data_IF_336220419487
#
_entry.id   IF_336220419487
#
_cell.length_a   1.000
_cell.length_b   1.000
_cell.length_c   1.000
_cell.angle_alpha   90.00
_cell.angle_beta   90.00
_cell.angle_gamma   90.00
#
_symmetry.space_group_name_H-M   'P 1'
#
loop_
_entity.id
_entity.type
_entity.pdbx_description
1 polymer ?
#
# COMPACT_ATOMS: atom_id res chain seq x y z
N UNK A 1 -0.27 -28.61 -43.90
CA UNK A 1 -1.49 -28.53 -43.35
C UNK A 1 -1.35 -29.14 -42.51
N UNK A 2 -1.41 -30.04 -41.72
CA UNK A 2 -1.70 -30.74 -40.72
C UNK A 2 -0.92 -30.23 -39.42
N UNK A 3 0.53 -29.95 -39.61
CA UNK A 3 1.14 -28.32 -38.22
C UNK A 3 0.92 -27.49 -38.02
N UNK A 4 0.50 -26.89 -39.19
CA UNK A 4 0.07 -25.37 -38.88
C UNK A 4 -1.53 -25.48 -38.08
N UNK A 5 -2.43 -26.53 -38.12
CA UNK A 5 -3.45 -26.55 -37.39
C UNK A 5 -3.29 -26.78 -35.83
N UNK A 6 -2.65 -28.33 -35.65
CA UNK A 6 -1.96 -28.81 -34.80
C UNK A 6 -1.29 -27.35 -33.64
N UNK A 7 -0.41 -26.77 -34.25
CA UNK A 7 -0.08 -25.68 -33.71
C UNK A 7 -0.74 -24.31 -32.99
N UNK A 8 -2.09 -24.38 -34.14
CA UNK A 8 -3.09 -23.35 -33.64
C UNK A 8 -3.82 -24.06 -32.40
N UNK A 9 -4.22 -25.08 -31.99
CA UNK A 9 -4.77 -25.37 -31.39
C UNK A 9 -4.22 -25.65 -30.32
N UNK A 10 -2.49 -26.10 -29.94
CA UNK A 10 -1.55 -26.19 -28.88
C UNK A 10 -1.56 -24.63 -28.54
N UNK A 11 -1.90 -23.57 -29.42
CA UNK A 11 -2.11 -22.37 -29.05
C UNK A 11 -2.81 -22.10 -27.83
N UNK A 12 -4.51 -22.43 -28.51
CA UNK A 12 -5.27 -22.10 -27.66
C UNK A 12 -5.43 -22.61 -26.68
N UNK A 13 -5.03 -23.83 -26.33
CA UNK A 13 -5.57 -24.99 -25.27
C UNK A 13 -3.79 -24.23 -23.90
N UNK A 14 -2.73 -23.81 -24.58
CA UNK A 14 -1.79 -23.19 -23.70
C UNK A 14 -2.22 -22.52 -22.92
N UNK A 15 -3.34 -20.51 -23.81
CA UNK A 15 -4.02 -20.01 -23.52
C UNK A 15 -4.92 -20.42 -22.34
N UNK A 16 -5.61 -21.02 -22.49
CA UNK A 16 -6.59 -21.50 -21.42
C UNK A 16 -6.26 -22.18 -20.40
N UNK A 17 -5.16 -22.82 -20.34
CA UNK A 17 -4.56 -23.40 -18.97
C UNK A 17 -3.75 -22.18 -18.55
N UNK A 18 -3.38 -21.63 -19.03
CA UNK A 18 -2.35 -20.17 -18.67
C UNK A 18 -4.08 -19.28 -17.90
N UNK A 19 -4.74 -19.61 -18.58
CA UNK A 19 -6.31 -18.24 -18.32
C UNK A 19 -6.78 -19.35 -17.16
N UNK A 20 -6.76 -20.72 -16.90
CA UNK A 20 -7.00 -21.32 -15.72
C UNK A 20 -6.07 -21.65 -14.59
N UNK A 21 -4.78 -21.55 -14.70
CA UNK A 21 -4.23 -21.47 -13.46
C UNK A 21 -4.19 -20.01 -13.26
N UNK A 22 -3.81 -18.69 -14.03
CA UNK A 22 -4.12 -17.30 -13.58
C UNK A 22 -5.56 -16.98 -12.56
N UNK A 23 -7.00 -17.47 -13.23
CA UNK A 23 -7.99 -17.84 -12.34
C UNK A 23 -7.56 -18.19 -10.97
N UNK A 24 -7.53 -19.99 -10.86
CA UNK A 24 -6.93 -20.65 -9.91
C UNK A 24 -6.26 -20.04 -8.26
N UNK A 25 -5.09 -18.80 -9.16
CA UNK A 25 -4.05 -18.28 -8.57
C UNK A 25 -5.02 -17.56 -7.61
N UNK A 26 -6.10 -16.58 -8.53
CA UNK A 26 -6.81 -15.38 -8.37
C UNK A 26 -7.73 -15.76 -7.27
N UNK A 27 -8.29 -17.14 -7.21
CA UNK A 27 -9.20 -17.39 -6.35
C UNK A 27 -8.88 -17.87 -5.27
N UNK A 28 -8.00 -19.11 -5.04
CA UNK A 28 -7.37 -19.75 -4.19
C UNK A 28 -5.89 -19.39 -3.28
N UNK A 29 -4.87 -18.59 -4.36
CA UNK A 29 -3.98 -17.83 -4.30
C UNK A 29 -2.83 -19.10 -4.51
N UNK A 30 -1.20 -19.05 -4.41
CA UNK A 30 -0.42 -20.10 -4.41
C UNK A 30 0.91 -19.63 -3.72
N UNK A 31 1.01 -20.42 -2.54
CA UNK A 31 1.86 -20.22 -1.32
C UNK A 31 1.68 -18.91 -0.66
N UNK A 32 0.42 -18.75 0.03
CA UNK A 32 -0.08 -17.44 0.61
C UNK A 32 -0.05 -15.97 -0.33
N UNK A 33 0.28 -15.98 -1.51
CA UNK A 33 -0.03 -15.21 -2.47
C UNK A 33 -0.76 -15.30 -4.09
N UNK A 34 -1.17 -14.48 -4.09
CA UNK A 34 -1.44 -14.29 -5.77
C UNK A 34 -3.67 -14.14 -5.27
N UNK A 35 -3.80 -14.16 -3.93
CA UNK A 35 -5.55 -14.46 -4.31
C UNK A 35 -6.03 -13.22 -4.34
N UNK A 36 -6.97 -12.83 -4.83
CA UNK A 36 -7.38 -11.31 -4.81
C UNK A 36 -7.33 -10.85 -3.22
N UNK A 37 -8.19 -11.27 -2.50
CA UNK A 37 -8.30 -10.99 -1.11
C UNK A 37 -7.28 -10.78 -0.29
N UNK A 38 -6.22 -11.11 -0.71
CA UNK A 38 -4.83 -10.51 -0.31
C UNK A 38 -4.70 -9.10 -0.30
N UNK A 39 -5.51 -8.27 -1.50
CA UNK A 39 -5.80 -6.87 -1.99
C UNK A 39 -4.88 -6.44 -1.25
N UNK A 40 -4.03 -5.30 -0.21
CA UNK A 40 -4.04 -4.95 0.56
C UNK A 40 -5.41 -2.85 0.56
N UNK A 41 -6.11 -3.00 0.98
CA UNK A 41 -7.22 -2.07 0.70
C UNK A 41 -6.71 -0.69 1.55
N UNK A 42 -7.02 0.60 0.99
CA UNK A 42 -6.75 2.26 1.62
C UNK A 42 -7.64 2.72 2.73
N UNK A 43 -7.41 3.25 3.66
CA UNK A 43 -8.24 4.00 4.01
C UNK A 43 -9.70 4.24 3.47
N UNK A 44 -10.33 4.65 2.23
CA UNK A 44 -11.53 4.62 1.88
C UNK A 44 -11.99 3.61 1.70
N UNK A 45 -11.40 2.34 1.38
CA UNK A 45 -11.74 0.51 1.51
C UNK A 45 -12.21 0.25 2.39
N UNK A 46 -11.08 0.39 3.44
CA UNK A 46 -11.27 -0.06 4.79
C UNK A 46 -11.77 0.07 6.02
N UNK A 47 -11.59 1.38 5.72
CA UNK A 47 -12.20 2.50 6.78
C UNK A 47 -10.73 2.17 7.83
N UNK A 48 -10.83 3.28 9.01
CA UNK A 48 -10.03 3.54 9.89
C UNK A 48 -9.50 4.72 10.42
N UNK A 49 -8.05 4.95 10.61
CA UNK A 49 -7.23 6.39 10.95
C UNK A 49 -6.84 7.18 9.85
N UNK A 50 -6.85 8.29 9.55
CA UNK A 50 -6.01 9.21 9.24
C UNK A 50 -5.29 10.46 9.65
N UNK A 51 -4.45 10.65 10.09
CA UNK A 51 -3.89 11.64 11.29
C UNK A 51 -3.15 12.93 10.34
N UNK A 52 -3.36 13.89 10.03
CA UNK A 52 -2.50 14.79 9.71
C UNK A 52 -1.37 15.66 10.63
N UNK A 53 -0.33 15.94 10.70
CA UNK A 53 1.02 16.54 11.71
C UNK A 53 1.45 17.60 10.71
N UNK A 54 1.86 18.75 11.67
CA UNK A 54 2.16 19.85 10.98
C UNK A 54 3.91 20.05 11.63
N UNK A 55 4.94 20.17 10.79
CA UNK A 55 6.14 19.74 11.56
C UNK A 55 6.12 21.49 11.91
N UNK A 56 6.59 21.52 13.07
CA UNK A 56 6.41 23.17 13.42
C UNK A 56 8.04 24.01 13.51
N UNK A 57 9.08 23.43 13.07
CA UNK A 57 10.16 23.99 12.41
C UNK A 57 10.60 24.36 11.78
N UNK A 58 10.98 25.54 11.63
CA UNK A 58 11.04 26.58 10.20
C UNK A 58 12.53 25.70 9.58
N UNK A 59 13.01 25.00 9.98
CA UNK A 59 14.27 24.83 9.35
C UNK A 59 14.89 23.23 10.06
N UNK A 60 14.79 21.92 9.30
CA UNK A 60 15.12 20.70 9.57
C UNK A 60 15.82 20.17 8.56
N UNK A 61 16.74 18.68 9.36
CA UNK A 61 17.34 18.15 8.40
C UNK A 61 16.66 16.91 7.46
N UNK A 62 16.57 16.44 6.52
CA UNK A 62 16.11 15.35 5.85
C UNK A 62 16.36 14.02 6.35
N UNK A 63 17.17 13.95 7.57
CA UNK A 63 17.46 12.82 8.60
C UNK A 63 16.41 13.30 9.30
N UNK A 64 16.22 14.31 10.49
CA UNK A 64 15.02 14.26 11.53
C UNK A 64 13.87 14.11 10.80
N UNK A 65 13.52 14.67 9.43
CA UNK A 65 11.98 13.82 9.06
C UNK A 65 12.01 12.72 8.80
N UNK A 66 13.00 11.83 8.01
CA UNK A 66 13.06 10.31 7.67
C UNK A 66 12.83 9.94 9.30
N UNK A 67 14.02 10.43 10.29
CA UNK A 67 13.72 10.01 11.98
C UNK A 67 12.29 9.90 12.55
N UNK A 68 11.25 11.01 12.12
CA UNK A 68 10.44 11.24 12.53
C UNK A 68 9.14 10.25 11.97
N UNK A 69 9.62 9.95 10.19
CA UNK A 69 8.44 9.29 9.79
C UNK A 69 8.78 7.89 10.70
N UNK A 70 9.72 6.98 10.66
CA UNK A 70 9.97 5.94 11.15
C UNK A 70 9.30 5.57 12.33
N UNK A 71 9.74 6.88 13.43
CA UNK A 71 9.36 6.82 14.63
C UNK A 71 7.64 6.82 14.76
N UNK A 72 6.67 7.61 14.33
CA UNK A 72 6.00 7.12 13.82
C UNK A 72 5.40 6.04 13.33
N UNK A 73 6.09 5.16 12.04
CA UNK A 73 5.76 3.83 12.24
C UNK A 73 6.09 2.83 12.75
N UNK A 74 6.43 3.01 13.84
CA UNK A 74 7.06 2.14 15.16
C UNK A 74 5.84 1.84 15.99
N UNK A 75 5.20 2.99 16.42
CA UNK A 75 3.93 3.69 16.88
C UNK A 75 2.70 2.65 16.41
N UNK A 76 2.70 2.93 15.51
CA UNK A 76 1.32 2.21 14.97
C UNK A 76 1.94 0.91 14.61
N UNK A 77 2.98 0.44 14.11
CA UNK A 77 3.42 -0.91 14.30
C UNK A 77 2.64 -1.70 15.54
N UNK A 78 2.97 -1.15 16.67
CA UNK A 78 1.98 -1.60 17.97
C UNK A 78 0.98 -2.31 17.69
N UNK A 79 -0.12 -1.38 16.75
CA UNK A 79 -1.49 -1.81 16.80
C UNK A 79 -1.88 -2.36 15.58
N UNK A 80 -1.27 -2.51 14.36
CA UNK A 80 -1.24 -2.82 12.99
C UNK A 80 -0.15 -2.98 12.43
N UNK A 81 -0.35 -4.24 11.03
CA UNK A 81 1.11 -4.21 10.24
C UNK A 81 0.18 -3.42 9.19
N UNK A 82 -0.93 -3.02 8.71
CA UNK A 82 -1.30 -2.35 7.77
C UNK A 82 -1.56 -1.04 7.94
N UNK A 83 -0.17 0.16 7.66
CA UNK A 83 -0.68 1.28 7.51
C UNK A 83 0.58 1.90 6.43
N UNK A 84 0.04 3.27 6.49
CA UNK A 84 1.15 4.12 5.31
C UNK A 84 1.54 5.05 6.39
N UNK A 85 2.83 5.94 6.15
CA UNK A 85 4.01 7.29 6.90
C UNK A 85 3.93 8.03 5.72
N UNK A 86 3.57 8.75 5.09
CA UNK A 86 4.00 9.52 3.78
C UNK A 86 3.99 11.14 4.22
N UNK A 87 4.62 12.05 3.51
CA UNK A 87 4.82 13.50 3.93
C UNK A 87 4.06 13.68 2.38
N UNK A 88 2.97 14.78 2.69
CA UNK A 88 1.36 15.27 2.27
C UNK A 88 1.81 16.77 1.81
N UNK A 89 2.52 17.12 1.18
CA UNK A 89 3.30 18.62 0.70
C UNK A 89 4.08 19.00 1.81
N UNK A 90 4.28 20.44 2.10
CA UNK A 90 5.28 21.32 2.57
C UNK A 90 5.24 20.63 4.40
N UNK A 91 5.86 20.78 4.86
CA UNK A 91 5.99 20.51 6.28
C UNK A 91 5.02 19.62 7.10
N UNK A 92 4.34 18.59 6.24
CA UNK A 92 3.36 17.48 6.88
C UNK A 92 3.77 16.44 6.59
N UNK A 93 3.36 15.78 7.24
CA UNK A 93 3.21 14.12 7.60
C UNK A 93 1.79 13.70 7.90
N UNK A 94 1.04 12.77 7.14
CA UNK A 94 0.21 12.09 6.86
C UNK A 94 0.41 10.44 7.29
N UNK A 95 -0.08 9.92 8.41
CA UNK A 95 -0.61 8.97 9.12
C UNK A 95 -2.04 7.94 8.38
N UNK A 96 -2.19 6.70 7.68
CA UNK A 96 -2.87 6.65 7.14
C UNK A 96 -2.98 4.87 7.69
N UNK A 97 -4.58 5.00 8.52
CA UNK A 97 -4.48 3.24 9.42
C UNK A 97 -5.25 2.35 9.01
N UNK A 98 -5.79 1.75 8.11
CA UNK A 98 -6.97 1.12 7.81
C UNK A 98 -7.00 -0.02 8.40
N UNK A 99 -8.53 -0.29 8.68
CA UNK A 99 -8.62 -1.29 9.15
C UNK A 99 -9.17 -1.63 10.90
N UNK A 100 -8.39 -0.10 11.16
CA UNK A 100 -8.32 -0.39 13.19
C UNK A 100 -9.93 0.48 13.66
N UNK A 101 -10.39 -0.55 14.39
CA UNK A 101 -11.25 -0.16 15.09
C UNK A 101 -11.50 0.87 16.14
N UNK A 102 -9.73 0.46 17.12
CA UNK A 102 -9.69 1.59 17.95
C UNK A 102 -9.12 3.14 18.28
N UNK A 103 -9.78 3.87 16.76
CA UNK A 103 -8.72 4.45 16.41
C UNK A 103 -8.55 5.97 17.23
N UNK A 104 -9.28 6.00 18.35
CA UNK A 104 -9.48 7.45 19.25
C UNK A 104 -7.35 6.98 20.17
N UNK A 105 -7.77 5.45 20.54
CA UNK A 105 -6.91 4.68 21.36
C UNK A 105 -5.56 5.35 20.54
N UNK A 106 -4.84 4.91 19.45
CA UNK A 106 -3.86 4.90 18.28
C UNK A 106 -3.47 6.39 18.48
N UNK A 107 -4.68 7.50 17.89
CA UNK A 107 -4.61 8.73 17.92
C UNK A 107 -4.02 9.32 19.52
N UNK A 108 -4.38 8.63 20.50
CA UNK A 108 -3.51 9.12 21.58
C UNK A 108 -2.56 8.31 21.67
N UNK A 109 -2.14 7.70 21.19
CA UNK A 109 -0.86 7.09 21.09
C UNK A 109 0.48 7.96 20.20
N UNK A 110 -0.35 8.20 19.42
CA UNK A 110 1.04 9.26 18.09
C UNK A 110 0.71 10.42 18.39
N UNK A 111 -0.24 11.13 19.45
CA UNK A 111 -0.21 12.45 19.96
C UNK A 111 0.98 12.42 21.03
N UNK A 112 1.24 11.19 21.57
CA UNK A 112 2.68 11.51 22.60
C UNK A 112 3.82 11.86 21.82
N UNK A 113 4.41 12.63 22.91
CA UNK A 113 5.50 12.94 22.14
C UNK A 113 7.17 12.09 22.32
N UNK A 114 6.75 11.29 23.30
CA UNK A 114 7.64 10.23 23.75
C UNK A 114 8.67 10.82 24.76
N UNK A 115 8.79 11.86 25.35
CA UNK A 115 10.16 12.53 26.17
C UNK A 115 9.83 12.21 27.36
N UNK A 116 10.88 11.54 27.96
CA UNK A 116 11.17 11.05 28.60
C UNK A 116 12.32 11.60 29.42
N UNK A 117 12.59 12.39 30.39
CA UNK A 117 13.29 12.90 31.43
C UNK A 117 13.27 12.54 32.70
N UNK A 118 14.51 12.85 33.68
CA UNK A 118 14.70 12.79 34.93
C UNK A 118 15.36 13.67 35.36
N UNK A 119 14.80 14.01 36.60
CA UNK A 119 14.99 15.30 37.10
C UNK A 119 14.59 15.11 38.33
N UNK A 120 16.28 16.26 39.03
CA UNK A 120 16.46 15.94 40.67
C UNK A 120 15.57 17.07 41.46
N UNK A 121 15.62 17.10 42.59
CA UNK A 121 14.80 17.93 43.02
C UNK A 121 14.81 20.08 42.75
N UNK A 122 15.90 19.82 42.16
CA UNK A 122 16.18 21.56 41.92
C UNK A 122 15.62 22.30 40.51
N UNK A 123 15.87 20.76 39.45
CA UNK A 123 15.44 21.25 38.18
C UNK A 123 13.80 20.88 38.06
N UNK A 124 13.25 19.44 39.09
CA UNK A 124 11.78 19.74 39.04
C UNK A 124 11.25 21.03 39.50
N UNK A 125 11.69 21.57 40.12
CA UNK A 125 11.33 22.63 41.17
C UNK A 125 11.49 23.63 39.43
N UNK A 126 12.23 23.89 39.02
CA UNK A 126 12.65 24.87 37.62
C UNK A 126 10.95 24.74 36.55
N UNK A 127 11.36 23.34 36.52
CA UNK A 127 10.29 22.40 35.54
C UNK A 127 8.77 22.79 36.06
N UNK A 128 8.24 22.91 37.03
CA UNK A 128 6.89 23.30 37.35
C UNK A 128 6.62 24.40 37.91
N UNK A 129 7.64 25.78 38.14
CA UNK A 129 7.64 26.85 37.43
C UNK A 129 7.16 27.21 35.69
N UNK A 130 7.83 26.40 35.16
CA UNK A 130 7.98 26.96 33.59
C UNK A 130 8.88 27.69 33.07
N UNK A 131 10.47 27.57 34.49
CA UNK A 131 11.72 28.29 33.84
C UNK A 131 12.18 27.04 33.20
N UNK A 132 13.87 27.56 32.59
CA UNK A 132 14.50 26.62 32.35
C UNK A 132 15.15 25.87 33.30
N UNK A 133 15.16 24.45 32.80
CA UNK A 133 15.74 23.64 33.36
C UNK A 133 16.79 22.74 32.48
N UNK A 134 17.63 21.68 32.94
CA UNK A 134 18.32 20.58 32.65
C UNK A 134 17.68 19.30 33.39
N UNK A 135 17.70 18.70 32.44
CA UNK A 135 17.39 16.93 32.27
C UNK A 135 18.57 16.13 32.79
N UNK A 136 18.92 15.46 34.06
CA UNK A 136 19.37 14.87 34.49
C UNK A 136 19.61 13.48 33.55
N UNK A 137 18.60 12.80 33.09
CA UNK A 137 18.57 11.83 31.70
C UNK A 137 17.54 12.10 31.17
N UNK A 138 17.73 11.57 29.88
CA UNK A 138 16.83 11.81 28.94
C UNK A 138 16.12 10.03 28.58
N UNK A 139 14.99 10.33 27.52
CA UNK A 139 15.15 9.05 26.37
C UNK A 139 16.24 8.28 25.84
N UNK A 140 17.15 9.08 25.28
CA UNK A 140 18.23 8.71 24.71
C UNK A 140 19.28 7.60 25.48
N UNK A 141 19.34 8.14 26.89
CA UNK A 141 20.11 7.46 27.59
C UNK A 141 19.43 5.93 28.13
N UNK A 142 18.26 5.91 27.90
CA UNK A 142 18.11 4.39 27.65
C UNK A 142 18.10 3.48 26.46
N UNK A 143 18.22 1.85 26.71
CA UNK A 143 18.95 1.12 25.99
C UNK A 143 17.61 0.11 25.31
N UNK A 144 16.70 0.05 26.98
CA UNK A 144 15.38 -0.78 26.47
C UNK A 144 14.24 -0.38 27.99
N UNK A 145 13.31 -1.12 27.27
CA UNK A 145 12.05 -0.73 28.66
C UNK A 145 11.22 -2.07 28.08
N UNK A 146 10.67 -2.47 29.27
CA UNK A 146 9.97 -3.68 29.29
C UNK A 146 8.72 -3.64 30.23
N UNK A 147 7.63 -3.88 29.81
CA UNK A 147 6.70 -4.05 30.90
C UNK A 147 6.75 -5.33 31.83
N UNK A 148 6.67 -4.96 33.08
CA UNK A 148 6.54 -6.16 34.20
C UNK A 148 6.06 -6.32 35.30
N UNK A 149 5.85 -7.09 35.95
CA UNK A 149 5.49 -7.20 37.01
C UNK A 149 6.12 -7.39 38.47
N UNK A 150 6.36 -6.41 39.25
CA UNK A 150 7.23 -6.57 40.38
C UNK A 150 6.19 -7.37 41.53
N UNK A 151 6.84 -8.85 41.98
CA UNK A 151 6.82 -9.89 43.05
C UNK A 151 6.57 -9.47 44.34
N UNK A 152 7.64 -8.17 44.21
CA UNK A 152 8.12 -8.12 45.64
C UNK A 152 7.50 -6.57 46.48
N UNK A 153 7.02 -6.10 45.52
CA UNK A 153 6.04 -5.00 46.01
C UNK A 153 4.25 -5.14 45.74
N UNK A 154 4.06 -6.37 45.61
CA UNK A 154 2.52 -6.43 45.97
C UNK A 154 1.75 -6.30 44.47
N UNK A 155 2.98 -7.24 43.73
CA UNK A 155 2.70 -7.31 41.97
C UNK A 155 1.76 -6.05 41.26
N UNK A 156 2.43 -4.76 41.90
CA UNK A 156 2.50 -3.95 41.30
C UNK A 156 2.68 -3.52 39.44
N UNK A 157 1.95 -3.23 38.73
CA UNK A 157 2.58 -3.08 37.11
C UNK A 157 3.50 -2.35 37.21
N UNK A 158 5.31 -2.66 36.28
CA UNK A 158 5.77 -1.99 36.50
C UNK A 158 6.63 -1.60 35.00
N UNK A 159 7.17 -0.75 34.74
CA UNK A 159 7.94 -0.37 33.61
C UNK A 159 9.64 -0.41 33.76
N UNK A 160 10.38 -1.62 33.60
CA UNK A 160 11.43 -2.07 33.75
C UNK A 160 12.34 -1.15 32.95
N UNK A 161 13.32 -0.21 32.91
CA UNK A 161 14.28 0.48 32.09
C UNK A 161 15.48 -0.08 32.16
N UNK A 162 16.13 -0.37 31.10
CA UNK A 162 17.72 -0.90 31.17
C UNK A 162 18.27 0.68 30.62
N UNK A 163 19.57 1.02 31.12
CA UNK A 163 20.07 2.36 30.31
C UNK A 163 21.08 1.71 29.39
N UNK A 164 21.90 2.54 29.00
CA UNK A 164 22.88 3.08 27.94
C UNK A 164 24.15 2.74 28.79
N UNK A 165 25.16 2.27 28.62
CA UNK A 165 26.40 2.37 29.77
C UNK A 165 26.85 3.73 29.78
N UNK A 166 26.64 4.75 28.36
CA UNK A 166 26.53 5.91 29.23
C UNK A 166 25.35 6.67 30.24
N UNK A 167 24.64 6.10 29.98
CA UNK A 167 23.13 6.54 30.82
C UNK A 167 23.25 6.14 32.25
N UNK A 168 23.53 4.97 32.28
CA UNK A 168 23.81 4.09 33.45
C UNK A 168 25.30 4.86 33.98
N UNK A 169 26.17 5.50 33.60
CA UNK A 169 27.07 6.37 34.53
C UNK A 169 26.21 7.74 34.97
N UNK A 170 25.61 8.20 34.10
CA UNK A 170 25.00 9.32 34.46
C UNK A 170 23.93 9.14 35.56
N UNK A 171 23.46 8.25 35.65
CA UNK A 171 22.07 7.75 36.61
C UNK A 171 22.73 7.17 38.02
N UNK A 172 23.88 6.32 37.68
CA UNK A 172 24.75 6.27 39.24
C UNK A 172 24.91 7.63 39.70
N UNK A 173 25.71 8.80 39.52
CA UNK A 173 26.18 9.69 39.35
C UNK A 173 25.05 10.97 40.33
N UNK A 174 23.39 10.93 39.28
CA UNK A 174 22.42 11.52 39.72
C UNK A 174 22.13 10.82 41.31
N UNK A 175 21.58 9.69 41.21
CA UNK A 175 21.28 9.10 42.11
C UNK A 175 22.37 9.02 43.15
N UNK A 176 23.55 8.61 43.10
CA UNK A 176 24.83 9.09 44.30
C UNK A 176 24.57 10.59 45.00
N UNK A 177 24.28 11.81 44.35
CA UNK A 177 24.09 12.93 44.46
C UNK A 177 22.63 13.69 45.09
N UNK A 178 21.41 12.74 45.18
CA UNK A 178 20.32 12.68 45.48
C UNK A 178 19.92 11.85 46.61
N UNK A 179 20.94 10.97 47.17
CA UNK A 179 20.54 10.07 47.81
C UNK A 179 19.42 10.51 49.06
N UNK A 180 18.66 10.37 49.58
CA UNK A 180 17.76 10.34 50.63
C UNK A 180 16.29 11.62 50.19
N UNK A 181 16.69 11.99 48.83
CA UNK A 181 15.99 13.18 48.24
C UNK A 181 14.83 12.07 46.55
N UNK A 182 14.11 12.56 46.40
CA UNK A 182 13.02 12.63 45.24
C UNK A 182 14.10 12.65 43.56
N UNK A 183 14.10 11.63 42.90
CA UNK A 183 13.99 11.89 41.61
C UNK A 183 13.21 11.86 40.82
N UNK A 184 12.72 12.98 40.17
CA UNK A 184 11.53 12.58 39.25
C UNK A 184 11.54 12.32 37.82
N UNK A 185 10.91 11.08 37.15
CA UNK A 185 10.95 10.75 36.25
C UNK A 185 9.36 11.39 35.72
N UNK A 186 9.55 12.09 34.26
CA UNK A 186 8.58 12.95 33.53
C UNK A 186 8.38 12.44 32.54
N UNK A 187 7.07 11.65 31.86
CA UNK A 187 7.24 11.42 30.71
C UNK A 187 5.61 12.09 29.79
N UNK A 188 6.00 12.61 28.90
CA UNK A 188 5.45 13.75 28.20
C UNK A 188 4.72 14.89 29.19
N UNK A 189 5.41 15.80 29.81
CA UNK A 189 4.82 16.53 30.90
C UNK A 189 4.33 16.43 32.15
N UNK A 190 3.96 14.85 32.05
CA UNK A 190 3.61 14.32 33.43
C UNK A 190 4.17 13.15 34.14
N UNK A 191 4.16 13.62 35.68
CA UNK A 191 5.33 12.86 36.85
C UNK A 191 4.89 11.62 36.85
N UNK A 192 5.34 10.50 36.37
CA UNK A 192 4.76 9.10 35.82
C UNK A 192 5.15 8.67 37.16
N UNK A 193 6.88 8.71 37.98
CA UNK A 193 7.09 8.46 39.00
C UNK A 193 7.72 9.22 39.76
N UNK A 194 8.22 8.80 41.63
CA UNK A 194 8.83 9.79 41.98
C UNK A 194 9.32 9.44 43.47
N UNK A 195 10.51 8.25 42.94
CA UNK A 195 11.20 7.67 43.84
C UNK A 195 12.07 8.58 45.20
N UNK A 196 11.84 8.37 46.02
CA UNK A 196 13.03 8.74 47.04
C UNK A 196 14.36 7.78 46.79
N UNK A 197 15.86 8.14 46.73
CA UNK A 197 16.52 7.29 46.30
C UNK A 197 17.23 6.66 47.64
N UNK A 198 17.07 5.45 48.16
CA UNK A 198 17.90 5.12 48.95
C UNK A 198 19.45 5.01 49.25
N UNK A 199 19.71 4.65 48.20
CA UNK A 199 21.61 4.60 47.59
C UNK A 199 21.49 4.78 46.67
N UNK A 200 22.35 5.27 45.99
CA UNK A 200 23.46 4.90 44.59
C UNK A 200 23.03 3.56 43.84
N UNK A 201 22.59 3.90 42.56
CA UNK A 201 22.32 2.98 41.85
C UNK A 201 23.23 2.82 40.84
N UNK A 202 23.83 1.61 40.66
CA UNK A 202 24.79 1.26 39.58
C UNK A 202 24.92 0.24 38.58
N UNK A 203 23.74 -0.37 38.88
CA UNK A 203 23.01 -1.76 38.51
C UNK A 203 22.81 -1.09 36.86
N UNK A 204 22.69 -0.30 36.26
CA UNK A 204 22.31 0.00 35.00
C UNK A 204 20.95 -0.11 34.54
N UNK A 205 19.72 -0.01 35.91
CA UNK A 205 18.30 -0.56 35.80
C UNK A 205 17.81 0.51 36.64
N UNK A 206 16.33 0.86 36.11
CA UNK A 206 15.30 1.67 36.74
C UNK A 206 13.96 0.74 36.74
N UNK A 207 12.89 1.20 38.13
CA UNK A 207 11.54 0.78 37.29
C UNK A 207 10.81 2.02 38.30
N UNK A 208 9.89 2.56 36.50
CA UNK A 208 9.07 3.22 36.94
C UNK A 208 7.93 2.31 37.27
N UNK A 209 7.17 2.18 38.64
CA UNK A 209 6.38 1.98 39.68
C UNK A 209 4.94 2.18 39.46
N UNK A 210 3.55 1.16 39.66
CA UNK A 210 2.68 2.33 40.19
C UNK A 210 1.60 2.59 39.21
N UNK A 211 1.97 1.57 37.81
CA UNK A 211 1.12 1.64 36.78
C UNK A 211 -0.54 1.25 36.78
N UNK A 212 -1.29 1.63 36.43
CA UNK A 212 -2.62 1.15 36.65
C UNK A 212 -2.98 -0.35 36.03
N UNK A 213 -2.46 -0.46 34.90
CA UNK A 213 -2.49 -1.75 34.25
C UNK A 213 -1.40 -2.07 33.60
N UNK A 214 -1.66 -3.64 33.50
CA UNK A 214 -0.20 -4.13 32.49
C UNK A 214 -0.24 -3.69 31.42
N UNK A 215 -1.66 -3.35 30.74
CA UNK A 215 -1.47 -2.91 29.38
C UNK A 215 -0.96 -1.51 28.81
N UNK A 216 -1.32 -0.66 29.77
CA UNK A 216 -0.75 0.59 30.11
C UNK A 216 1.16 0.68 30.55
N UNK A 217 1.24 -0.73 31.16
CA UNK A 217 2.96 -0.37 31.07
C UNK A 217 3.60 -0.99 30.15
N UNK A 218 3.07 -1.39 29.31
CA UNK A 218 3.25 -2.36 27.74
C UNK A 218 3.31 -1.18 26.92
N UNK A 219 2.41 -0.43 26.90
CA UNK A 219 1.76 1.33 26.40
C UNK A 219 3.16 1.63 26.40
N UNK A 220 3.57 2.14 27.94
CA UNK A 220 4.37 2.72 27.86
C UNK A 220 5.63 2.76 27.71
N UNK A 221 6.26 1.21 27.99
CA UNK A 221 7.27 0.61 27.61
C UNK A 221 7.89 0.84 26.20
N UNK A 222 6.29 -0.02 25.67
CA UNK A 222 7.15 0.45 23.88
C UNK A 222 7.24 1.93 23.82
N UNK A 223 6.13 3.06 24.00
CA UNK A 223 6.52 4.58 23.62
C UNK A 223 7.86 4.94 24.29
N UNK A 224 8.70 4.93 25.72
CA UNK A 224 9.86 4.80 25.65
C UNK A 224 11.03 4.09 24.75
N UNK A 225 10.87 2.85 24.48
CA UNK A 225 11.76 2.42 23.73
C UNK A 225 12.10 2.66 22.24
N UNK A 226 10.86 3.29 21.35
CA UNK A 226 10.63 3.86 20.29
C UNK A 226 11.08 5.47 20.66
N UNK A 227 10.92 6.25 21.86
CA UNK A 227 11.76 7.24 22.32
C UNK A 227 11.23 8.57 21.52
N UNK A 228 11.81 9.60 21.63
CA UNK A 228 11.12 10.67 21.15
C UNK A 228 10.99 11.63 20.13
N UNK A 229 10.33 12.10 19.23
CA UNK A 229 9.76 12.64 17.61
C UNK A 229 11.23 13.41 17.79
N UNK A 230 12.18 13.39 16.44
CA UNK A 230 13.02 14.59 16.62
C UNK A 230 12.33 16.03 16.34
N UNK A 231 11.34 15.99 15.46
CA UNK A 231 10.67 17.12 15.71
C UNK A 231 9.64 17.44 16.20
N UNK A 232 8.74 18.60 16.02
CA UNK A 232 7.84 18.54 17.26
C UNK A 232 6.52 18.90 16.51
N UNK A 233 5.68 17.84 16.37
CA UNK A 233 4.37 17.74 15.30
C UNK A 233 3.33 18.29 15.70
N UNK A 234 2.31 19.13 15.68
CA UNK A 234 1.04 19.62 15.86
C UNK A 234 -0.05 19.28 14.81
N UNK A 235 -0.95 18.21 15.73
CA UNK A 235 -2.35 17.48 15.04
C UNK A 235 -2.71 18.49 14.30
N UNK A 236 -3.16 18.43 12.75
CA UNK A 236 -4.01 19.93 12.00
C UNK A 236 -5.26 19.07 11.26
N UNK A 237 -5.18 17.70 11.41
CA UNK A 237 -6.41 16.93 10.88
C UNK A 237 -6.04 15.66 11.31
N UNK A 238 -7.68 15.54 11.72
CA UNK A 238 -7.39 13.74 12.09
C UNK A 238 -9.06 13.56 11.29
N UNK A 239 -8.83 12.05 10.84
CA UNK A 239 -10.13 12.01 9.86
C UNK A 239 -10.55 9.99 10.20
N UNK A 240 -11.64 9.89 10.80
CA UNK A 240 -12.16 8.58 11.54
C UNK A 240 -12.83 8.38 10.25
N UNK A 241 -12.53 6.90 9.31
CA UNK A 241 -13.33 6.50 8.63
C UNK A 241 -14.59 5.64 9.20
N UNK A 242 -15.76 5.41 8.67
CA UNK A 242 -16.29 4.31 9.27
C UNK A 242 -16.40 3.38 8.17
N UNK A 243 -15.91 1.80 8.39
CA UNK A 243 -15.78 0.46 7.45
C UNK A 243 -16.96 0.53 6.85
N UNK A 244 -18.14 0.84 7.38
CA UNK A 244 -19.35 0.69 6.57
C UNK A 244 -19.64 1.54 4.82
N UNK A 245 -18.70 2.74 5.25
CA UNK A 245 -18.92 4.01 3.81
C UNK A 245 -17.77 2.82 2.58
N UNK A 246 -16.87 2.13 3.13
CA UNK A 246 -15.67 1.36 2.55
C UNK A 246 -16.27 0.39 1.93
N UNK A 247 -17.13 -0.47 2.58
CA UNK A 247 -17.75 -2.13 2.28
C UNK A 247 -19.06 -1.39 0.72
N UNK A 248 -19.36 -0.45 1.18
CA UNK A 248 -20.30 -0.39 0.29
C UNK A 248 -19.77 0.48 -0.83
N UNK A 249 -18.37 1.30 -1.06
CA UNK A 249 -17.81 1.63 -1.77
C UNK A 249 -17.24 0.50 -2.76
N UNK A 250 -16.59 -0.40 -2.16
CA UNK A 250 -16.24 -1.94 -2.77
C UNK A 250 -17.51 -2.34 -3.67
N UNK A 251 -18.82 -2.77 -2.88
CA UNK A 251 -19.66 -3.07 -3.54
C UNK A 251 -20.18 -2.78 -4.41
N UNK A 252 -20.58 -1.69 -4.80
CA UNK A 252 -20.94 -0.90 -6.12
C UNK A 252 -19.80 -0.92 -6.66
N UNK A 253 -18.88 -0.45 -6.25
CA UNK A 253 -17.48 -0.79 -7.53
C UNK A 253 -17.45 -2.13 -8.34
N UNK A 254 -17.14 -3.21 -7.62
CA UNK A 254 -17.56 -4.61 -8.58
C UNK A 254 -18.57 -4.81 -9.04
N UNK A 255 -19.85 -4.24 -8.58
CA UNK A 255 -21.12 -3.85 -9.22
C UNK A 255 -21.38 -3.30 -10.41
N UNK A 256 -20.37 -2.22 -10.74
CA UNK A 256 -20.20 -1.24 -11.73
C UNK A 256 -18.72 -1.77 -13.01
N UNK A 257 -17.79 -2.09 -12.12
CA UNK A 257 -17.22 -2.89 -12.70
C UNK A 257 -17.28 -3.98 -13.88
N UNK A 258 -18.26 -4.91 -13.37
CA UNK A 258 -18.82 -6.38 -13.92
C UNK A 258 -19.53 -5.74 -14.87
N UNK A 259 -20.88 -5.27 -14.84
CA UNK A 259 -21.37 -4.12 -15.57
C UNK A 259 -20.77 -3.82 -17.16
N UNK A 260 -20.01 -3.13 -16.62
CA UNK A 260 -18.98 -2.49 -17.45
C UNK A 260 -18.30 -3.47 -18.55
N UNK A 261 -17.48 -4.32 -17.93
CA UNK A 261 -16.71 -5.29 -18.66
C UNK A 261 -17.92 -6.25 -19.57
N UNK A 262 -18.93 -6.58 -18.99
CA UNK A 262 -20.31 -6.96 -19.57
C UNK A 262 -20.58 -6.09 -21.08
N UNK A 263 -20.96 -5.04 -21.19
CA UNK A 263 -21.21 -4.19 -21.91
C UNK A 263 -20.12 -4.17 -22.82
N UNK A 264 -18.77 -3.99 -22.24
CA UNK A 264 -17.46 -3.93 -23.44
C UNK A 264 -17.68 -5.42 -24.11
N UNK A 265 -17.93 -7.02 -23.60
CA UNK A 265 -17.87 -7.98 -23.84
C UNK A 265 -18.78 -8.09 -25.39
N UNK A 266 -20.01 -7.63 -24.87
CA UNK A 266 -21.36 -7.39 -26.04
C UNK A 266 -20.97 -6.25 -27.36
N UNK A 267 -20.62 -5.59 -26.99
CA UNK A 267 -20.19 -4.40 -28.18
C UNK A 267 -18.85 -5.11 -28.66
N UNK A 268 -17.92 -5.26 -28.47
CA UNK A 268 -17.00 -6.53 -28.95
C UNK A 268 -17.47 -7.39 -30.10
N UNK A 269 -18.80 -8.50 -29.37
CA UNK A 269 -18.98 -9.62 -30.15
C UNK A 269 -19.74 -9.00 -31.19
N UNK A 270 -20.72 -8.10 -30.80
CA UNK A 270 -21.40 -7.80 -32.20
C UNK A 270 -21.05 -6.66 -33.17
N UNK A 271 -19.85 -5.82 -32.77
CA UNK A 271 -19.40 -4.97 -33.89
C UNK A 271 -18.12 -6.03 -34.43
N UNK A 272 -17.26 -6.77 -34.27
CA UNK A 272 -16.65 -7.25 -34.41
C UNK A 272 -16.20 -8.90 -34.48
N UNK A 273 -17.50 -9.32 -34.16
CA UNK A 273 -18.21 -11.11 -34.23
C UNK A 273 -16.90 -12.20 -33.92
N UNK A 274 -15.87 -12.84 -34.31
CA UNK A 274 -15.19 -13.89 -33.91
C UNK A 274 -13.49 -12.58 -33.71
N UNK A 275 -13.22 -11.98 -34.11
CA UNK A 275 -11.93 -11.12 -33.34
C UNK A 275 -12.42 -10.19 -32.28
N UNK A 276 -13.70 -9.80 -32.00
CA UNK A 276 -14.69 -9.43 -31.04
C UNK A 276 -14.10 -10.62 -29.78
N UNK A 277 -15.01 -11.75 -30.26
CA UNK A 277 -14.73 -12.91 -29.00
C UNK A 277 -13.57 -13.17 -28.45
N UNK A 278 -12.40 -13.42 -29.66
CA UNK A 278 -11.00 -13.23 -29.04
C UNK A 278 -10.40 -11.81 -27.89
N UNK A 279 -11.05 -10.70 -28.21
CA UNK A 279 -10.86 -9.62 -27.50
C UNK A 279 -10.65 -9.78 -26.46
N UNK A 280 -12.30 -10.59 -26.16
CA UNK A 280 -13.33 -10.42 -24.58
C UNK A 280 -12.32 -11.71 -23.81
N UNK A 281 -12.13 -13.05 -24.41
CA UNK A 281 -11.10 -13.54 -23.86
C UNK A 281 -9.39 -13.08 -23.74
N UNK A 282 -8.95 -12.00 -24.25
CA UNK A 282 -7.67 -11.42 -24.33
C UNK A 282 -7.77 -10.10 -22.72
N UNK A 283 -8.97 -9.69 -23.08
CA UNK A 283 -9.66 -9.00 -21.96
C UNK A 283 -9.86 -9.65 -20.84
N UNK A 284 -10.45 -10.68 -20.32
CA UNK A 284 -10.39 -11.55 -19.13
C UNK A 284 -9.08 -11.91 -18.21
N UNK A 285 -8.47 -12.27 -19.59
CA UNK A 285 -7.33 -12.68 -18.87
C UNK A 285 -6.28 -11.24 -18.47
N UNK A 286 -6.17 -10.19 -19.27
CA UNK A 286 -5.78 -8.95 -18.69
C UNK A 286 -6.40 -8.55 -17.57
N UNK A 287 -7.69 -8.20 -17.10
CA UNK A 287 -8.21 -8.45 -16.30
C UNK A 287 -7.81 -9.03 -14.57
N UNK A 288 -7.62 -10.22 -15.08
CA UNK A 288 -6.80 -11.27 -14.08
C UNK A 288 -5.66 -10.74 -13.76
N UNK A 289 -4.67 -10.48 -14.91
CA UNK A 289 -3.63 -10.48 -15.21
C UNK A 289 -3.18 -8.99 -14.09
N UNK A 290 -4.16 -8.01 -14.09
CA UNK A 290 -3.69 -6.51 -13.37
C UNK A 290 -3.86 -7.18 -12.08
N UNK A 291 -5.48 -7.54 -11.89
CA UNK A 291 -5.42 -8.04 -9.98
C UNK A 291 -4.31 -8.76 -9.89
N UNK A 292 -3.93 -9.44 -10.32
CA UNK A 292 -2.58 -10.08 -10.16
C UNK A 292 -1.12 -9.92 -9.73
N UNK A 293 -0.99 -8.74 -10.58
CA UNK A 293 0.32 -8.00 -10.80
C UNK A 293 0.07 -6.91 -9.49
N UNK A 294 -1.13 -6.11 -9.27
CA UNK A 294 -1.58 -5.14 -7.94
C UNK A 294 -0.89 -6.32 -6.70
N UNK A 295 -1.62 -7.29 -6.55
CA UNK A 295 -1.19 -7.95 -5.56
C UNK A 295 0.63 -8.19 -5.51
N UNK A 296 0.90 -9.19 -6.32
CA UNK A 296 2.15 -9.62 -6.01
C UNK A 296 3.34 -8.40 -6.07
N UNK A 297 3.07 -6.80 -6.01
CA UNK A 297 3.84 -5.88 -6.02
C UNK A 297 3.34 -5.01 -4.94
N UNK A 298 2.27 -5.98 -4.10
CA UNK A 298 1.63 -5.64 -3.33
C UNK A 298 1.25 -3.90 -2.88
N UNK A 299 0.30 -3.35 -4.19
CA UNK A 299 -0.45 -1.90 -4.39
C UNK A 299 -1.29 -2.41 -3.22
N UNK A 300 -1.71 -1.13 -2.59
CA UNK A 300 -2.70 -0.64 -1.62
C UNK A 300 -3.51 -0.59 -3.11
N UNK A 301 -4.89 -0.94 -2.87
CA UNK A 301 -6.00 -0.58 -3.46
C UNK A 301 -6.83 0.36 -2.42
N UNK A 302 -7.01 1.67 -3.35
CA UNK A 302 -7.77 3.06 -3.08
C UNK A 302 -9.10 2.83 -3.99
N UNK A 303 -10.40 3.45 -3.42
CA UNK A 303 -11.18 3.83 -4.44
C UNK A 303 -11.22 4.57 -5.92
N UNK A 304 -10.34 5.79 -5.57
CA UNK A 304 -9.75 5.69 -6.64
C UNK A 304 -8.82 5.02 -7.52
N UNK A 305 -7.97 4.19 -6.85
CA UNK A 305 -7.26 2.85 -7.20
C UNK A 305 -8.09 1.95 -8.54
N UNK A 306 -9.41 1.55 -7.58
CA UNK A 306 -10.58 1.01 -8.49
C UNK A 306 -10.83 1.59 -9.45
N UNK A 307 -10.75 2.81 -9.43
CA UNK A 307 -11.09 3.59 -10.62
C UNK A 307 -10.24 3.89 -11.58
N UNK A 308 -8.79 3.84 -11.38
CA UNK A 308 -7.49 3.59 -12.49
C UNK A 308 -8.29 1.77 -12.81
N UNK A 309 -8.53 1.24 -12.57
CA UNK A 309 -8.33 -0.04 -12.98
C UNK A 309 -9.89 -0.10 -13.87
N UNK A 310 -10.60 0.09 -13.40
CA UNK A 310 -11.61 -0.06 -14.49
C UNK A 310 -11.58 1.05 -15.57
N UNK A 311 -10.99 2.18 -15.53
CA UNK A 311 -10.42 3.00 -16.50
C UNK A 311 -9.38 2.41 -17.83
N UNK A 312 -8.55 1.52 -17.03
CA UNK A 312 -7.60 0.65 -17.65
C UNK A 312 -8.18 -0.40 -19.12
N UNK A 313 -9.10 -1.00 -17.46
CA UNK A 313 -9.87 -2.07 -18.77
C UNK A 313 -10.61 -1.14 -20.21
N UNK A 314 -11.00 -0.41 -19.92
CA UNK A 314 -11.72 0.49 -21.07
C UNK A 314 -10.45 0.52 -21.87
N UNK A 315 -9.11 1.15 -21.52
CA UNK A 315 -8.31 1.40 -22.64
C UNK A 315 -7.91 -0.17 -22.98
N UNK A 316 -7.25 -0.80 -22.39
CA UNK A 316 -7.43 -2.31 -22.89
C UNK A 316 -8.01 -2.42 -24.24
N UNK A 317 -9.40 -2.41 -24.28
CA UNK A 317 -10.18 -2.87 -25.63
C UNK A 317 -10.02 -1.74 -26.59
N UNK A 318 -9.93 -0.56 -26.08
CA UNK A 318 -8.91 0.71 -27.55
C UNK A 318 -7.75 -0.09 -28.15
N UNK A 319 -6.88 -0.36 -28.16
CA UNK A 319 -6.35 -1.18 -28.71
C UNK A 319 -6.34 -2.27 -29.33
N UNK A 320 -7.33 -3.03 -28.73
CA UNK A 320 -8.09 -4.43 -29.92
C UNK A 320 -9.00 -3.72 -30.85
N UNK A 321 -9.80 -2.47 -30.86
CA UNK A 321 -10.57 -1.73 -31.63
C UNK A 321 -9.45 -1.09 -32.28
N UNK A 322 -8.39 -0.36 -32.21
CA UNK A 322 -7.50 -0.14 -33.71
C UNK A 322 -7.09 -0.92 -34.10
N UNK A 323 -6.92 -2.32 -34.02
CA UNK A 323 -6.34 -3.16 -34.18
C UNK A 323 -7.16 -3.46 -35.25
N UNK A 324 -8.21 -4.31 -34.91
CA UNK A 324 -9.36 -4.22 -35.70
C UNK A 324 -9.73 -3.55 -36.76
N UNK A 325 -10.05 -2.49 -36.82
CA UNK A 325 -9.97 -1.59 -37.71
C UNK A 325 -8.67 -1.47 -38.88
N UNK A 326 -7.95 -1.37 -38.64
CA UNK A 326 -7.12 -2.14 -39.49
C UNK A 326 -6.64 -3.06 -39.88
N UNK A 327 -7.29 -4.37 -39.61
CA UNK A 327 -7.49 -5.46 -39.76
C UNK A 327 -8.57 -5.14 -41.01
N UNK A 328 -9.28 -4.36 -40.97
CA UNK A 328 -10.64 -4.39 -41.65
C UNK A 328 -10.26 -3.19 -43.31
N UNK A 329 -9.68 -2.28 -42.76
CA UNK A 329 -8.70 -1.46 -43.83
C UNK A 329 -8.00 -2.43 -44.69
N UNK A 330 -7.08 -3.41 -44.29
CA UNK A 330 -6.24 -3.73 -45.13
C UNK A 330 -6.92 -5.30 -45.66
N UNK A 331 -8.26 -5.81 -45.42
CA UNK A 331 -8.97 -6.57 -45.93
C UNK A 331 -9.86 -6.16 -47.22
N UNK A 332 -10.25 -4.43 -47.14
CA UNK A 332 -10.83 -3.80 -48.15
C UNK A 332 -9.93 -3.77 -49.04
N UNK A 333 -8.57 -3.39 -49.20
CA UNK A 333 -7.40 -3.25 -49.78
C UNK A 333 -7.45 -4.58 -50.79
N UNK A 334 -7.72 -5.93 -50.32
CA UNK A 334 -8.18 -6.93 -51.22
C UNK A 334 -6.87 -8.15 -50.51
N UNK A 335 -6.31 -7.68 -49.25
CA UNK A 335 -5.39 -8.85 -49.24
C UNK A 335 -5.74 -9.94 -48.42
N UNK A 336 -4.75 -11.21 -48.60
CA UNK A 336 -5.92 -12.35 -47.95
C UNK A 336 -5.55 -11.86 -46.38
N UNK A 337 -6.38 -12.92 -45.84
CA UNK A 337 -7.11 -12.42 -43.59
C UNK A 337 -5.55 -12.58 -43.57
N UNK A 338 -4.70 -14.06 -43.99
CA UNK A 338 -3.55 -13.84 -42.93
C UNK A 338 -2.36 -12.63 -43.20
N UNK A 339 -2.73 -12.08 -44.34
CA UNK A 339 -1.57 -10.75 -44.30
C UNK A 339 -2.28 -9.46 -43.97
N UNK A 340 -3.77 -9.43 -44.09
CA UNK A 340 -4.32 -8.58 -43.34
C UNK A 340 -4.38 -8.44 -41.54
N UNK A 341 -4.08 -9.48 -41.09
CA UNK A 341 -3.87 -9.66 -39.42
C UNK A 341 -2.42 -8.83 -39.36
N UNK A 342 -1.15 -9.39 -40.01
CA UNK A 342 -0.09 -9.01 -39.77
C UNK A 342 0.06 -8.01 -40.42
N UNK A 343 -0.67 -7.22 -41.51
CA UNK A 343 -0.62 -6.07 -41.50
C UNK A 343 -1.06 -4.69 -40.43
N UNK A 344 -2.33 -5.39 -39.96
CA UNK A 344 -3.05 -4.38 -39.52
C UNK A 344 -2.63 -4.55 -38.01
N UNK A 345 -2.10 -5.24 -37.47
CA UNK A 345 -1.00 -5.18 -36.02
C UNK A 345 0.31 -4.35 -36.29
N UNK A 346 0.81 -4.32 -37.27
CA UNK A 346 1.90 -3.33 -37.44
C UNK A 346 1.52 -2.03 -37.85
N UNK A 347 0.30 -1.66 -38.74
CA UNK A 347 0.11 -0.51 -38.96
C UNK A 347 -0.71 0.33 -37.61
N UNK A 348 -1.38 -0.66 -36.56
CA UNK A 348 -1.95 -0.56 -35.22
C UNK A 348 -0.65 0.18 -34.67
N UNK A 349 0.46 -0.63 -34.36
CA UNK A 349 1.22 -0.53 -33.30
C UNK A 349 1.89 0.59 -32.91
N UNK A 350 2.37 1.51 -33.83
CA UNK A 350 2.59 3.29 -33.47
C UNK A 350 1.36 3.90 -32.86
N UNK A 351 0.25 4.14 -33.39
CA UNK A 351 -0.98 4.38 -32.73
C UNK A 351 -1.41 4.16 -31.31
N UNK A 352 -1.34 2.61 -30.96
CA UNK A 352 -1.58 2.03 -29.70
C UNK A 352 -0.32 2.43 -28.52
N UNK A 353 1.08 2.74 -29.56
CA UNK A 353 2.35 3.46 -28.21
C UNK A 353 2.05 4.77 -27.91
N UNK A 354 1.24 5.43 -29.09
CA UNK A 354 1.84 6.82 -29.02
C UNK A 354 0.20 7.59 -28.00
N UNK A 355 -0.38 6.21 -27.85
CA UNK A 355 -1.48 6.86 -26.78
C UNK A 355 -1.85 6.37 -25.35
N UNK A 356 -0.72 4.90 -25.35
CA UNK A 356 -0.34 4.73 -24.10
C UNK A 356 1.06 5.45 -23.54
N UNK A 357 1.73 5.95 -24.62
CA UNK A 357 2.62 6.64 -23.93
C UNK A 357 2.08 7.68 -22.89
N UNK A 358 1.28 8.84 -23.69
CA UNK A 358 0.85 10.06 -23.00
C UNK A 358 0.24 9.68 -22.03
N UNK A 359 -0.77 8.98 -21.39
CA UNK A 359 -1.20 8.05 -20.39
C UNK A 359 -0.15 7.44 -19.21
N UNK A 360 0.69 7.07 -19.99
CA UNK A 360 1.77 6.75 -18.54
C UNK A 360 2.53 7.95 -18.18
N UNK A 361 3.11 8.74 -19.14
CA UNK A 361 3.76 9.77 -18.77
C UNK A 361 2.71 10.44 -17.40
N UNK A 362 1.34 10.69 -17.72
CA UNK A 362 0.08 11.51 -16.72
C UNK A 362 0.39 10.47 -15.82
N UNK A 363 0.48 9.53 -15.64
CA UNK A 363 0.08 8.41 -14.67
C UNK A 363 1.88 8.72 -13.97
N UNK A 364 2.57 8.85 -14.51
CA UNK A 364 4.27 8.77 -13.79
C UNK A 364 4.12 10.35 -13.19
N UNK A 365 3.97 11.51 -13.86
CA UNK A 365 3.62 13.06 -12.76
C UNK A 365 2.72 12.58 -11.35
N UNK A 366 1.51 12.36 -11.91
CA UNK A 366 0.66 11.85 -10.50
C UNK A 366 1.26 10.77 -9.72
N UNK A 367 2.02 9.85 -9.95
CA UNK A 367 3.07 8.83 -8.94
C UNK A 367 4.19 9.82 -8.52
N UNK A 368 4.60 10.53 -8.81
CA UNK A 368 5.84 11.03 -8.22
C UNK A 368 4.80 12.75 -7.51
N UNK A 369 4.13 13.45 -7.86
CA UNK A 369 3.43 14.22 -7.17
C UNK A 369 2.22 14.48 -6.46
N UNK A 370 1.72 12.94 -6.46
CA UNK A 370 0.81 12.65 -5.89
C UNK A 370 0.62 12.26 -4.56
N UNK A 371 -0.11 12.16 -3.42
CA UNK A 371 -0.05 12.31 -2.42
C UNK A 371 -1.39 10.79 -2.40
N UNK A 372 -1.10 9.93 -0.97
CA UNK A 372 -2.20 9.38 -0.54
C UNK A 372 -3.34 8.57 -1.20
N UNK A 373 -4.34 8.64 -1.73
CA UNK A 373 -5.24 7.99 -2.61
C UNK A 373 -4.80 8.21 -4.22
N UNK A 374 -4.23 9.63 -4.13
CA UNK A 374 -3.88 10.00 -5.83
C UNK A 374 -3.03 9.13 -6.14
N UNK A 375 -1.71 8.77 -5.65
CA UNK A 375 -0.85 7.77 -5.97
C UNK A 375 -0.80 6.66 -6.06
N UNK A 376 -2.19 6.37 -5.15
CA UNK A 376 -2.82 4.83 -5.90
C UNK A 376 -3.47 4.51 -7.29
N UNK A 377 -4.14 5.61 -7.19
CA UNK A 377 -4.65 6.05 -8.55
C UNK A 377 -3.55 5.80 -9.60
N UNK A 378 -2.73 6.53 -9.59
CA UNK A 378 -1.55 6.71 -10.74
C UNK A 378 -0.64 4.92 -10.56
N UNK A 379 -0.52 4.52 -9.65
CA UNK A 379 0.31 3.04 -9.83
C UNK A 379 -0.54 1.61 -10.73
N UNK A 380 -1.98 2.11 -10.23
CA UNK A 380 -2.82 1.03 -10.78
C UNK A 380 -3.40 1.87 -12.27
N UNK A 381 -3.14 2.63 -12.51
CA UNK A 381 -3.29 2.92 -13.72
C UNK A 381 -2.12 2.80 -14.70
N UNK A 382 -1.54 3.29 -14.08
CA UNK A 382 0.29 3.01 -14.64
C UNK A 382 0.39 1.33 -14.94
N UNK A 383 0.27 0.14 -14.17
CA UNK A 383 0.57 -1.12 -14.03
C UNK A 383 -1.00 -1.41 -15.05
N UNK A 384 -2.03 -0.79 -15.09
CA UNK A 384 -3.17 -1.33 -16.12
C UNK A 384 -2.81 -0.93 -17.69
N UNK A 385 -2.25 0.33 -17.90
CA UNK A 385 -1.89 0.52 -19.26
C UNK A 385 -0.34 -0.51 -19.79
N UNK A 386 0.44 -0.35 -19.29
CA UNK A 386 1.69 -1.43 -19.38
C UNK A 386 0.86 -2.81 -19.94
N UNK A 387 0.04 -3.32 -18.92
CA UNK A 387 -0.26 -4.68 -19.24
C UNK A 387 -1.52 -4.84 -20.11
N UNK A 388 -2.14 -3.61 -20.87
CA UNK A 388 -3.21 -3.47 -21.99
C UNK A 388 -2.86 -3.86 -23.04
N UNK A 389 -1.25 -3.20 -23.10
CA UNK A 389 -0.34 -2.94 -24.94
C UNK A 389 0.57 -4.37 -24.56
N UNK A 390 0.81 -4.92 -23.58
CA UNK A 390 1.00 -6.54 -23.55
C UNK A 390 0.19 -7.24 -24.06
N UNK A 391 -0.96 -7.32 -23.52
CA UNK A 391 -2.01 -8.36 -23.75
C UNK A 391 -2.77 -8.25 -25.67
N UNK A 392 -2.90 -6.85 -25.98
CA UNK A 392 -3.02 -6.36 -26.83
C UNK A 392 -2.04 -7.09 -27.84
N UNK A 393 -0.73 -6.75 -28.09
CA UNK A 393 -0.01 -6.71 -28.80
C UNK A 393 0.33 -8.48 -28.78
N UNK A 394 0.62 -9.17 -27.53
CA UNK A 394 1.01 -10.55 -27.11
C UNK A 394 -0.10 -11.81 -27.19
N UNK A 395 -1.06 -11.14 -26.46
CA UNK A 395 -2.15 -12.05 -26.39
C UNK A 395 -2.98 -12.60 -27.54
N UNK A 396 -3.86 -11.41 -27.74
CA UNK A 396 -4.70 -10.70 -28.78
C UNK A 396 -4.10 -11.05 -29.69
N UNK A 397 -3.03 -10.84 -30.60
CA UNK A 397 -2.19 -11.51 -31.78
C UNK A 397 -2.10 -12.82 -32.21
N UNK A 398 -1.54 -13.90 -30.77
CA UNK A 398 -1.42 -15.26 -30.61
C UNK A 398 -2.97 -15.98 -31.16
N UNK A 399 -3.39 -15.18 -30.51
CA UNK A 399 -5.13 -16.30 -30.54
C UNK A 399 -5.78 -15.38 -31.56
N UNK A 400 -5.87 -14.34 -32.27
CA UNK A 400 -6.01 -13.96 -33.42
C UNK A 400 -5.60 -14.99 -34.56
N UNK A 401 -4.55 -14.97 -34.53
CA UNK A 401 -3.72 -15.60 -35.89
C UNK A 401 -3.47 -17.09 -35.62
N UNK A 402 -4.04 -17.87 -34.03
CA UNK A 402 -4.59 -18.78 -33.91
C UNK A 402 -5.94 -19.60 -34.58
N UNK A 403 -6.66 -18.52 -34.18
CA UNK A 403 -8.17 -18.58 -34.86
C UNK A 403 -8.43 -18.93 -36.56
N UNK A 404 -7.82 -17.64 -36.96
CA UNK A 404 -7.54 -17.49 -38.47
C UNK A 404 -7.18 -18.42 -39.34
N UNK A 405 -5.87 -19.07 -38.77
CA UNK A 405 -5.10 -20.45 -39.58
C UNK A 405 -6.02 -21.79 -39.97
N UNK A 406 -7.19 -21.87 -39.14
CA UNK A 406 -8.13 -23.11 -39.33
C UNK A 406 -9.34 -22.54 -40.34
N UNK A 407 -9.67 -21.28 -40.04
CA UNK A 407 -10.67 -20.63 -40.85
C UNK A 407 -10.96 -20.24 -42.22
N UNK A 408 -9.29 -20.13 -42.51
CA UNK A 408 -9.27 -19.35 -43.72
C UNK A 408 -8.97 -20.96 -45.11
N UNK A 409 -9.53 -21.98 -44.09
CA UNK A 409 -9.32 -23.11 -45.08
C UNK A 409 -10.49 -23.74 -45.45
N UNK A 410 -11.36 -23.37 -44.53
CA UNK A 410 -12.44 -23.73 -44.92
C UNK A 410 -13.55 -23.18 -45.76
N UNK A 411 -13.34 -21.98 -46.12
CA UNK A 411 -14.31 -20.39 -47.20
C UNK A 411 -13.28 -21.22 -48.26
N UNK A 412 -12.41 -21.16 -48.45
CA UNK A 412 -12.17 -21.42 -49.61
C UNK A 412 -12.07 -22.91 -50.39
N UNK A 413 -12.66 -24.08 -49.71
CA UNK A 413 -12.79 -24.81 -49.91
C UNK A 413 -14.33 -24.57 -50.31
N UNK A 414 -15.30 -24.24 -49.71
CA UNK A 414 -16.67 -23.81 -50.22
C UNK A 414 -16.79 -23.14 -51.11
N UNK A 415 -16.08 -22.28 -51.65
CA UNK A 415 -15.63 -21.14 -53.09
C UNK A 415 -15.36 -22.71 -54.23
N UNK A 416 -14.31 -23.07 -54.05
CA UNK A 416 -14.15 -24.32 -54.91
C UNK A 416 -14.98 -25.18 -55.31
N UNK A 417 -16.17 -25.67 -54.44
CA UNK A 417 -16.93 -26.56 -54.64
C UNK A 417 -18.42 -25.61 -55.57
N UNK A 418 -18.08 -24.35 -55.13
CA UNK A 418 -19.58 -23.61 -55.47
C UNK A 418 -19.01 -23.51 -57.31
N UNK A 419 -17.59 -23.27 -57.42
CA UNK A 419 -17.41 -23.15 -58.94
C UNK A 419 -17.33 -24.35 -59.83
N UNK A 420 -17.66 -25.49 -59.29
CA UNK A 420 -17.33 -26.81 -59.76
C UNK A 420 -18.85 -27.28 -60.36
N UNK A 421 -20.06 -26.73 -59.75
CA UNK A 421 -21.03 -26.97 -60.05
C UNK A 421 -21.63 -25.60 -61.11
#
# INVERSE_FOLDING_TARGET
MKKTKRNAVLVIIAFLLVLGVAIYTAIFGVADRGKVEYIKLGLDLKGGLSVTYEIQEDDYSDKDLEDTKYKIEKRVEAYTNEYSVYEDGDKKITAEIPGVTNADEILEALNIEGKLEFLDPDNYEKWSKGEAYEAALTGDDIKNATAGIDSDNGNDNVVQLAFTDEGAQKFADVTAANVGKVVYIIYDNKVVSAPTVQSAITGGSAEINKIGSYEEAEQLATTIRIGALPLTLKQVRSNIVGATLGSDAISTSLKAGAIGIALVFLIMIIVFRIPGLVASFALAFYTILDLLVINLFNVTLTLPGIAGVILSVGMAVDANVIIFTRIKEELADGKSVKQAVKGGFHNALSAIIDGNVTTLIAALVLGIFGTGTIKGFAITLAIGVVLSVFTALAVSQSLLTAFVNPVSYTHLRAHETRSNL
#
